data_IF_202782086427
#
_entry.id   IF_202782086427
#
_cell.length_a   1.000
_cell.length_b   1.000
_cell.length_c   1.000
_cell.angle_alpha   90.00
_cell.angle_beta   90.00
_cell.angle_gamma   90.00
#
_symmetry.space_group_name_H-M   'P 1'
#
loop_
_entity.id
_entity.type
_entity.pdbx_description
1 polymer ?
#
# COMPACT_ATOMS: atom_id res chain seq x y z
N UNK A 1 2.54 7.05 20.16
CA UNK A 1 3.51 6.31 19.34
C UNK A 1 4.62 6.53 19.60
N UNK A 2 5.73 6.06 20.27
CA UNK A 2 7.09 6.14 20.29
C UNK A 2 7.36 5.94 18.89
N UNK A 3 8.41 6.97 18.34
CA UNK A 3 9.61 6.54 17.24
C UNK A 3 10.67 6.88 17.42
N UNK A 4 11.35 6.24 18.05
CA UNK A 4 13.00 6.13 18.42
C UNK A 4 13.78 4.84 18.36
N UNK A 5 15.00 4.64 17.85
CA UNK A 5 15.85 3.93 17.65
C UNK A 5 15.70 2.51 18.50
N UNK A 6 14.82 2.37 19.29
CA UNK A 6 14.61 1.11 19.66
C UNK A 6 13.77 0.48 19.02
N UNK A 7 12.82 0.88 18.12
CA UNK A 7 11.83 0.07 17.31
C UNK A 7 12.23 -0.57 16.07
N UNK A 8 11.66 -1.25 15.22
CA UNK A 8 11.38 -2.40 14.22
C UNK A 8 11.49 -0.95 13.32
N UNK A 9 10.50 -0.11 13.34
CA UNK A 9 9.61 0.77 12.52
C UNK A 9 10.46 1.77 11.95
N UNK A 10 11.44 2.13 12.40
CA UNK A 10 11.90 3.38 12.32
C UNK A 10 13.03 3.25 11.27
N UNK A 11 12.91 4.47 10.37
CA UNK A 11 14.16 4.37 9.33
C UNK A 11 15.63 4.20 9.75
N UNK A 12 16.19 3.82 9.12
CA UNK A 12 17.46 4.20 9.45
C UNK A 12 18.26 5.37 9.00
N UNK A 13 19.12 5.97 9.31
CA UNK A 13 19.37 7.56 9.08
C UNK A 13 19.89 7.69 7.61
N UNK A 14 20.71 6.55 7.14
CA UNK A 14 21.64 6.35 5.95
C UNK A 14 20.17 6.35 4.87
N UNK A 15 19.13 5.79 5.23
CA UNK A 15 18.14 5.64 4.46
C UNK A 15 16.91 6.56 4.33
N UNK A 16 16.82 7.56 5.44
CA UNK A 16 15.90 8.46 5.74
C UNK A 16 16.42 9.85 4.80
N UNK A 17 18.26 9.42 4.69
CA UNK A 17 18.81 10.81 3.89
C UNK A 17 18.81 10.32 2.72
N UNK A 18 18.94 9.00 2.35
CA UNK A 18 18.51 8.82 0.64
C UNK A 18 17.06 9.26 0.15
N UNK A 19 16.15 8.64 1.14
CA UNK A 19 14.66 9.00 0.42
C UNK A 19 14.42 10.89 0.75
N UNK A 20 14.95 11.55 1.26
CA UNK A 20 15.20 12.56 1.16
C UNK A 20 16.04 13.28 0.23
N UNK A 21 16.41 13.15 -0.80
CA UNK A 21 17.29 13.22 -2.10
C UNK A 21 16.34 12.78 -3.43
N UNK A 22 15.37 12.25 -2.92
CA UNK A 22 14.52 11.87 -4.11
C UNK A 22 14.28 13.16 -4.88
N UNK A 23 13.64 12.96 -5.82
CA UNK A 23 13.02 13.97 -6.96
C UNK A 23 11.50 14.03 -6.54
N UNK A 24 10.76 15.09 -6.85
CA UNK A 24 9.39 15.07 -7.09
C UNK A 24 9.25 14.44 -7.22
N UNK A 25 9.25 14.34 -8.76
CA UNK A 25 8.42 12.42 -9.98
C UNK A 25 8.74 11.24 -9.26
N UNK A 26 10.09 11.01 -8.25
CA UNK A 26 10.60 9.30 -8.14
C UNK A 26 9.16 9.67 -6.69
N UNK A 27 9.23 10.64 -5.71
CA UNK A 27 8.34 10.70 -4.76
C UNK A 27 6.78 10.42 -4.65
N UNK A 28 5.99 11.07 -6.15
CA UNK A 28 4.80 10.51 -6.77
C UNK A 28 4.91 9.07 -7.25
N UNK A 29 6.05 8.95 -7.68
CA UNK A 29 6.08 7.23 -8.32
C UNK A 29 6.20 6.30 -7.23
N UNK A 30 6.70 6.48 -6.16
CA UNK A 30 6.54 5.58 -5.07
C UNK A 30 5.39 5.91 -4.45
N UNK A 31 4.17 6.62 -4.18
CA UNK A 31 2.82 6.55 -4.05
C UNK A 31 2.18 5.81 -4.71
N UNK A 32 2.32 5.99 -6.36
CA UNK A 32 1.43 4.81 -6.63
C UNK A 32 2.26 3.95 -6.73
N UNK A 33 3.43 3.07 -6.52
CA UNK A 33 3.55 1.70 -6.69
C UNK A 33 3.11 1.12 -5.17
N UNK A 34 3.22 1.72 -4.25
CA UNK A 34 2.83 1.47 -2.60
C UNK A 34 1.14 1.46 -2.94
N UNK A 35 0.20 2.25 -3.91
CA UNK A 35 -1.00 2.29 -4.43
C UNK A 35 -1.21 1.22 -4.95
N UNK A 36 -0.64 0.52 -6.11
CA UNK A 36 -0.89 -0.58 -7.25
C UNK A 36 -0.74 -1.92 -6.03
N UNK A 37 0.53 -1.91 -5.25
CA UNK A 37 0.51 -3.13 -4.77
C UNK A 37 0.17 -3.54 -3.82
N UNK A 38 -0.61 -2.28 -2.83
CA UNK A 38 -1.14 -2.57 -1.87
C UNK A 38 -2.96 -2.84 -1.98
N UNK A 39 -3.06 -2.46 -3.32
CA UNK A 39 -4.46 -3.12 -4.71
C UNK A 39 -4.29 -4.25 -4.78
N UNK A 40 -3.55 -4.90 -5.20
CA UNK A 40 -3.44 -6.63 -5.64
C UNK A 40 -3.43 -7.19 -4.52
N UNK A 41 -2.15 -6.75 -2.84
CA UNK A 41 -2.32 -7.78 -1.86
C UNK A 41 -3.62 -8.01 -1.66
N UNK A 42 -4.59 -6.74 -1.57
CA UNK A 42 -5.95 -6.79 -1.36
C UNK A 42 -7.21 -8.35 -2.04
N UNK A 43 -6.68 -7.88 -3.25
CA UNK A 43 -7.65 -8.66 -4.71
C UNK A 43 -7.39 -10.07 -4.10
N UNK A 44 -6.22 -10.04 -3.87
CA UNK A 44 -4.94 -12.05 -3.63
C UNK A 44 -6.10 -12.15 -2.85
N UNK A 45 -5.95 -11.61 -1.81
CA UNK A 45 -6.20 -11.87 -0.23
C UNK A 45 -7.67 -12.34 0.11
N UNK A 46 -8.53 -11.36 -0.95
CA UNK A 46 -9.88 -11.92 -1.13
C UNK A 46 -10.17 -13.07 -1.98
N UNK A 47 -9.88 -12.88 -2.96
CA UNK A 47 -9.87 -14.14 -3.41
C UNK A 47 -9.48 -15.59 -2.80
N UNK A 48 -8.33 -15.38 -2.10
CA UNK A 48 -7.64 -16.61 -1.43
C UNK A 48 -9.00 -16.75 -0.57
N UNK A 49 -9.29 -15.74 0.18
CA UNK A 49 -10.51 -16.10 1.51
C UNK A 49 -12.02 -16.02 0.81
N UNK A 50 -12.24 -15.70 0.21
CA UNK A 50 -13.70 -16.31 -0.88
C UNK A 50 -13.75 -16.87 -1.87
N UNK A 51 -13.18 -18.65 -2.33
CA UNK A 51 -12.76 -19.00 -3.43
C UNK A 51 -14.22 -19.09 -4.22
N UNK A 52 -15.57 -18.84 -3.20
CA UNK A 52 -16.62 -18.82 -3.94
C UNK A 52 -16.64 -17.05 -5.01
N UNK A 53 -16.12 -16.17 -4.85
CA UNK A 53 -16.77 -14.92 -5.32
C UNK A 53 -16.34 -15.17 -6.54
N UNK A 54 -16.92 -14.20 -7.68
CA UNK A 54 -16.37 -13.54 -9.29
C UNK A 54 -15.14 -12.70 -8.65
N UNK A 55 -14.94 -12.42 -9.80
CA UNK A 55 -14.12 -11.80 -10.02
C UNK A 55 -14.43 -9.62 -9.92
N UNK A 56 -15.85 -9.48 -10.33
CA UNK A 56 -16.66 -8.85 -9.81
C UNK A 56 -16.84 -8.58 -8.49
N UNK A 57 -17.00 -9.20 -7.51
CA UNK A 57 -17.36 -9.16 -5.87
C UNK A 57 -16.33 -8.56 -5.84
N UNK A 58 -15.08 -9.68 -6.21
CA UNK A 58 -13.81 -9.14 -5.54
C UNK A 58 -13.34 -7.71 -5.65
N UNK A 59 -13.57 -7.30 -7.44
CA UNK A 59 -13.51 -6.09 -7.76
C UNK A 59 -14.42 -4.56 -6.76
N UNK A 60 -15.46 -5.31 -6.42
CA UNK A 60 -16.41 -4.71 -6.22
C UNK A 60 -15.59 -4.15 -4.10
N UNK A 61 -15.31 -5.21 -3.78
CA UNK A 61 -14.97 -4.97 -2.30
C UNK A 61 -13.49 -4.13 -2.21
N UNK A 62 -12.43 -4.51 -3.37
CA UNK A 62 -11.21 -3.67 -3.27
C UNK A 62 -11.27 -2.41 -3.69
N UNK A 63 -12.46 -2.16 -4.19
CA UNK A 63 -12.95 -0.35 -4.66
C UNK A 63 -13.35 -0.29 -3.30
N UNK A 64 -14.69 -0.33 -2.59
CA UNK A 64 -15.06 -0.41 -1.29
C UNK A 64 -13.68 -0.21 -0.68
N UNK A 65 -13.02 -0.86 -0.26
CA UNK A 65 -11.93 -0.77 1.17
C UNK A 65 -11.01 0.28 0.69
N UNK A 66 -10.87 0.19 -0.06
CA UNK A 66 -9.27 0.88 -1.31
C UNK A 66 -9.74 2.48 -1.43
N UNK A 67 -10.94 2.74 -1.64
CA UNK A 67 -11.36 4.02 -2.17
C UNK A 67 -12.48 4.79 -0.76
N UNK A 68 -12.52 4.02 0.36
CA UNK A 68 -13.56 4.22 1.10
C UNK A 68 -14.56 4.46 0.53
N UNK A 69 -15.17 3.25 -0.51
CA UNK A 69 -16.25 3.55 -1.36
C UNK A 69 -17.15 4.07 -2.41
N UNK A 70 -16.05 5.09 -2.61
CA UNK A 70 -16.47 6.34 -3.66
C UNK A 70 -15.68 5.58 -4.74
N UNK A 71 -16.42 5.20 -6.25
CA UNK A 71 -15.77 5.62 -7.59
C UNK A 71 -16.44 7.00 -8.06
#
# INVERSE_FOLDING_TARGET
MRLDPGQIEVIDDDMAEVFRHKSPAERIEIGFNIWISARKMLAHHLQKTHPDWDEKAVEREVTRRFLNGTL
#
